data_IF_894859029314
#
_entry.id   IF_894859029314
#
_cell.length_a   1.000
_cell.length_b   1.000
_cell.length_c   1.000
_cell.angle_alpha   90.00
_cell.angle_beta   90.00
_cell.angle_gamma   90.00
#
_symmetry.space_group_name_H-M   'P 1'
#
loop_
_entity.id
_entity.type
_entity.pdbx_description
1 polymer ?
#
# COMPACT_ATOMS: atom_id res chain seq x y z
N UNK A 1 -1.80 2.55 9.33
CA UNK A 1 -1.89 3.67 9.51
C UNK A 1 -3.46 4.03 10.06
N UNK A 2 -4.45 5.34 10.04
CA UNK A 2 -5.70 5.77 10.34
C UNK A 2 -6.60 5.39 8.82
N UNK A 3 -7.32 4.58 8.78
CA UNK A 3 -8.00 4.85 7.65
C UNK A 3 -9.06 5.64 8.01
N UNK A 4 -8.90 5.97 6.60
CA UNK A 4 -10.39 7.71 6.50
C UNK A 4 -12.05 6.55 5.86
N UNK A 5 -11.35 5.76 4.76
CA UNK A 5 -13.06 5.37 4.60
C UNK A 5 -12.25 3.71 3.71
N UNK A 6 -13.33 3.21 4.09
CA UNK A 6 -13.11 2.00 3.88
C UNK A 6 -14.35 0.83 3.37
N UNK A 7 -14.33 -0.24 2.54
CA UNK A 7 -15.59 -1.06 2.25
C UNK A 7 -15.53 -2.33 3.07
N UNK A 8 -14.69 -2.73 3.89
CA UNK A 8 -14.14 -3.50 4.81
C UNK A 8 -14.56 -3.38 6.49
N UNK A 9 -14.70 -4.77 6.94
CA UNK A 9 -14.91 -4.43 7.76
C UNK A 9 -13.49 -3.83 8.80
N UNK A 10 -13.54 -3.19 9.86
CA UNK A 10 -12.99 -2.72 10.76
C UNK A 10 -12.16 -3.52 11.16
N UNK A 11 -11.74 -4.76 11.78
CA UNK A 11 -10.69 -5.55 12.38
C UNK A 11 -9.71 -5.83 11.10
N UNK A 12 -10.46 -6.20 9.75
CA UNK A 12 -9.54 -6.39 8.47
C UNK A 12 -8.88 -4.93 7.61
N UNK A 13 -9.47 -3.80 7.73
CA UNK A 13 -9.13 -2.69 7.73
C UNK A 13 -7.67 -2.21 7.87
N UNK A 14 -7.99 -2.18 10.07
CA UNK A 14 -6.53 -1.96 10.51
C UNK A 14 -5.41 -2.92 10.21
N UNK A 15 -5.99 -4.23 9.73
CA UNK A 15 -4.43 -4.86 9.58
C UNK A 15 -4.00 -4.51 8.23
N UNK A 16 -4.93 -4.46 7.47
CA UNK A 16 -4.07 -4.01 5.97
C UNK A 16 -3.85 -2.65 6.20
N UNK A 17 -4.22 -1.55 6.97
CA UNK A 17 -3.98 -0.24 6.89
C UNK A 17 -2.64 -0.62 7.74
N UNK A 18 -2.58 -0.78 8.32
CA UNK A 18 -0.47 -1.66 8.96
C UNK A 18 0.31 -1.97 8.11
N UNK A 19 -0.32 -2.98 7.67
CA UNK A 19 0.71 -3.59 7.40
C UNK A 19 1.27 -3.35 5.51
N UNK A 20 0.40 -2.82 4.90
CA UNK A 20 0.49 -1.80 3.73
C UNK A 20 1.31 -0.66 3.97
N UNK A 21 1.29 0.16 4.79
CA UNK A 21 1.75 1.20 5.42
C UNK A 21 3.03 1.21 5.70
N UNK A 22 3.26 -0.14 6.51
CA UNK A 22 5.11 -0.62 6.29
C UNK A 22 5.86 -0.81 5.30
N UNK A 23 5.03 -1.65 4.53
CA UNK A 23 5.56 -1.76 3.16
C UNK A 23 5.70 -1.12 2.29
N UNK A 24 4.85 0.19 2.18
CA UNK A 24 5.25 1.08 1.24
C UNK A 24 6.52 1.74 1.87
N UNK A 25 6.60 1.84 3.27
CA UNK A 25 7.79 3.01 3.34
C UNK A 25 9.06 2.09 3.11
N UNK A 26 9.19 1.01 3.50
CA UNK A 26 10.07 0.20 2.85
C UNK A 26 10.82 0.18 1.70
N UNK A 27 9.32 0.14 0.52
CA UNK A 27 9.40 0.14 -0.77
C UNK A 27 9.91 1.75 -1.18
N UNK A 28 10.21 2.71 -0.53
CA UNK A 28 10.14 3.51 -0.77
C UNK A 28 11.80 4.27 -0.48
N UNK A 29 11.70 3.28 0.87
CA UNK A 29 13.21 3.47 1.08
C UNK A 29 13.86 2.51 -0.11
N UNK A 30 13.56 1.46 -0.44
CA UNK A 30 14.55 0.59 -1.75
C UNK A 30 14.44 0.94 -2.89
N UNK A 31 14.07 2.03 -3.37
CA UNK A 31 13.59 2.62 -4.54
C UNK A 31 14.54 3.72 -4.50
N UNK A 32 14.67 4.84 -3.55
CA UNK A 32 15.43 5.71 -3.48
C UNK A 32 16.84 5.18 -2.84
N UNK A 33 17.08 4.30 -2.21
CA UNK A 33 18.56 3.76 -1.77
C UNK A 33 19.00 3.14 -3.83
N UNK A 34 18.13 2.55 -4.34
CA UNK A 34 18.60 2.37 -5.71
C UNK A 34 19.09 3.70 -6.60
N UNK A 35 18.15 4.11 -6.42
CA UNK A 35 18.09 5.55 -7.60
C UNK A 35 17.39 6.84 -6.62
N UNK A 36 18.05 7.80 -5.94
CA UNK A 36 17.56 8.54 -5.52
C UNK A 36 16.62 9.75 -6.02
N UNK A 37 16.95 9.73 -7.49
CA UNK A 37 16.09 10.45 -8.27
C UNK A 37 14.14 9.48 -8.61
N UNK A 38 14.24 8.10 -8.10
CA UNK A 38 13.19 7.65 -8.31
C UNK A 38 12.27 7.98 -7.05
N UNK A 39 11.02 8.03 -7.81
CA UNK A 39 9.54 7.91 -6.73
C UNK A 39 9.05 6.64 -6.98
N UNK A 40 8.00 6.27 -5.80
CA UNK A 40 7.52 5.08 -6.25
C UNK A 40 5.90 5.46 -6.12
N UNK A 41 5.42 5.96 -7.32
CA UNK A 41 4.39 5.56 -7.82
C UNK A 41 3.20 4.91 -7.37
N UNK A 42 3.58 3.31 -7.80
CA UNK A 42 2.69 2.67 -7.17
C UNK A 42 3.30 1.06 -6.46
N UNK A 43 2.57 0.63 -5.75
CA UNK A 43 3.15 -0.76 -5.31
C UNK A 43 1.89 -1.91 -5.73
N UNK A 44 2.37 -2.79 -6.54
CA UNK A 44 1.14 -3.79 -6.90
C UNK A 44 2.27 -5.12 -6.21
N UNK A 45 1.34 -5.87 -5.66
CA UNK A 45 1.47 -7.31 -5.13
C UNK A 45 0.36 -8.23 -5.36
N UNK A 46 0.93 -9.33 -6.43
CA UNK A 46 -0.15 -10.18 -6.65
C UNK A 46 0.10 -11.59 -5.56
N UNK A 47 -0.79 -12.09 -5.53
CA UNK A 47 -0.72 -13.10 -4.73
C UNK A 47 -1.53 -14.39 -5.38
N UNK A 48 -1.92 -15.56 -4.87
CA UNK A 48 -2.37 -16.14 -5.64
C UNK A 48 -3.83 -16.10 -4.94
N UNK A 49 -4.71 -15.64 -3.92
CA UNK A 49 -5.74 -14.94 -3.96
C UNK A 49 -6.12 -13.89 -4.24
N UNK A 50 -5.58 -12.92 -4.05
CA UNK A 50 -5.35 -11.29 -4.27
C UNK A 50 -4.34 -10.67 -4.55
N UNK A 51 -5.03 -9.64 -5.69
CA UNK A 51 -4.08 -8.51 -5.66
C UNK A 51 -3.96 -7.36 -5.11
N UNK A 52 -3.36 -6.76 -4.44
CA UNK A 52 -3.25 -5.51 -3.67
C UNK A 52 -2.52 -4.45 -4.15
N UNK A 53 -3.38 -3.17 -4.73
CA UNK A 53 -2.74 -2.10 -5.55
C UNK A 53 -2.45 -1.01 -3.90
N UNK A 54 -1.50 -0.59 -4.07
CA UNK A 54 -1.02 0.59 -2.98
C UNK A 54 -0.86 1.97 -4.22
N UNK A 55 -1.37 3.08 -3.60
CA UNK A 55 -0.52 4.28 -4.12
C UNK A 55 -0.71 4.99 -3.10
N UNK A 56 0.42 6.31 -2.88
CA UNK A 56 0.59 7.57 -2.45
C UNK A 56 -0.51 8.16 -3.00
N UNK A 57 -1.78 8.85 -2.74
CA UNK A 57 -2.61 9.64 -3.03
C UNK A 57 -2.57 11.17 -2.03
N UNK A 58 -2.44 12.77 -2.31
CA UNK A 58 -2.66 13.87 -1.46
C UNK A 58 -2.45 13.20 -0.06
N UNK A 59 -1.44 13.14 0.41
CA UNK A 59 -1.15 12.61 2.22
C UNK A 59 -1.60 11.60 2.59
N UNK A 60 -2.87 11.34 1.59
CA UNK A 60 -3.20 9.72 2.53
C UNK A 60 -2.76 8.61 1.10
N UNK A 61 -2.74 7.12 1.76
CA UNK A 61 -2.62 5.92 1.10
C UNK A 61 -3.79 5.15 0.33
N UNK A 62 -4.07 5.17 -0.91
CA UNK A 62 -5.32 4.24 -1.56
C UNK A 62 -4.61 2.69 -1.33
N UNK A 63 -5.32 2.24 -1.03
CA UNK A 63 -5.67 0.78 -0.93
C UNK A 63 -6.47 -0.12 -1.45
N UNK A 64 -6.38 -0.73 -2.86
CA UNK A 64 -7.04 -1.65 -3.12
C UNK A 64 -6.90 -2.96 -3.72
N UNK A 65 -7.90 -3.81 -3.02
CA UNK A 65 -7.78 -5.47 -2.58
C UNK A 65 -8.64 -5.35 -4.12
N UNK A 66 -7.94 -6.79 -4.87
CA UNK A 66 -9.09 -7.16 -5.74
C UNK A 66 -8.58 -8.62 -5.77
N UNK A 67 -9.57 -9.55 -6.84
CA UNK A 67 -9.86 -10.71 -7.04
C UNK A 67 -8.35 -11.25 -8.44
N UNK A 68 -7.42 -11.80 -8.19
CA UNK A 68 -5.79 -11.86 -8.95
C UNK A 68 -6.15 -11.89 -10.39
#
# INVERSE_FOLDING_TARGET
>A
GIPVRTNLDTSTTLQYAEHIRQLITQAWSAVRDLDPQNELICLRIRTKKHEIIAAPENDCLLIVIQNP
#
